data_IF_715184886871
#
_entry.id   IF_715184886871
#
_cell.length_a   1.000
_cell.length_b   1.000
_cell.length_c   1.000
_cell.angle_alpha   90.00
_cell.angle_beta   90.00
_cell.angle_gamma   90.00
#
_symmetry.space_group_name_H-M   'P 1'
#
loop_
_entity.id
_entity.type
_entity.pdbx_description
1 polymer ?
#
# COMPACT_ATOMS: atom_id res chain seq x y z
N UNK A 1 -30.61 -1.69 5.78
CA UNK A 1 -29.25 -0.94 6.22
C UNK A 1 -28.24 -2.04 5.18
N UNK A 2 -27.45 -1.30 3.78
CA UNK A 2 -26.99 -2.17 2.92
C UNK A 2 -24.94 -2.18 3.72
N UNK A 3 -24.97 -3.01 4.42
CA UNK A 3 -23.90 -3.99 4.90
C UNK A 3 -22.73 -3.22 3.61
N UNK A 4 -22.06 -2.62 4.42
CA UNK A 4 -20.79 -1.87 3.35
C UNK A 4 -20.18 -3.18 2.80
N UNK A 5 -19.90 -4.26 2.16
CA UNK A 5 -19.29 -5.17 2.00
C UNK A 5 -17.70 -4.52 1.47
N UNK A 6 -17.20 -4.69 2.20
CA UNK A 6 -15.51 -4.03 2.51
C UNK A 6 -14.74 -4.75 2.13
N UNK A 7 -14.10 -4.79 0.55
CA UNK A 7 -13.29 -5.81 -0.08
C UNK A 7 -11.98 -6.39 0.74
N UNK A 8 -12.28 -7.63 0.32
CA UNK A 8 -11.92 -8.54 1.58
C UNK A 8 -9.97 -8.64 1.34
N UNK A 9 -9.82 -7.92 0.67
CA UNK A 9 -7.96 -7.14 1.21
C UNK A 9 -7.76 -6.07 1.82
N UNK A 10 -8.74 -5.41 1.64
CA UNK A 10 -8.69 -3.85 2.46
C UNK A 10 -8.31 -4.55 3.98
N UNK A 11 -7.36 -4.00 4.71
CA UNK A 11 -6.99 -3.88 5.84
C UNK A 11 -5.45 -5.64 5.86
N UNK A 12 -5.13 -5.92 4.94
CA UNK A 12 -4.38 -6.75 4.73
C UNK A 12 -3.21 -5.85 4.67
N UNK A 13 -1.97 -6.68 5.03
CA UNK A 13 -0.61 -5.98 5.14
C UNK A 13 0.04 -6.94 4.28
N UNK A 14 0.94 -6.18 3.34
CA UNK A 14 1.67 -6.67 2.21
C UNK A 14 3.09 -6.33 2.03
N UNK A 15 4.00 -6.47 1.48
CA UNK A 15 5.53 -5.95 1.35
C UNK A 15 5.27 -5.92 -0.26
N UNK A 16 6.63 -4.66 -0.10
CA UNK A 16 6.54 -4.02 -1.73
C UNK A 16 7.35 -2.75 -1.76
N UNK A 17 8.17 -3.01 -2.63
CA UNK A 17 9.19 -1.80 -2.94
C UNK A 17 8.19 -0.27 -3.35
N UNK A 18 9.13 0.51 -2.78
CA UNK A 18 7.97 1.84 -2.72
C UNK A 18 8.70 2.20 -4.51
N UNK A 19 8.62 3.62 -4.67
CA UNK A 19 8.47 3.56 -6.08
C UNK A 19 9.50 4.72 -5.69
N UNK A 20 9.49 5.57 -5.20
CA UNK A 20 10.54 6.50 -4.86
C UNK A 20 11.42 6.27 -3.54
N UNK A 21 11.74 5.23 -3.30
CA UNK A 21 12.59 4.46 -2.56
C UNK A 21 13.19 3.62 -2.51
N UNK A 22 14.37 4.02 -2.81
CA UNK A 22 15.18 2.68 -3.58
C UNK A 22 16.63 1.66 -2.42
N UNK A 23 15.62 2.31 -1.28
CA UNK A 23 15.63 1.84 0.14
C UNK A 23 15.45 0.53 0.63
N UNK A 24 14.55 -0.42 -0.47
CA UNK A 24 14.31 -1.94 0.01
C UNK A 24 12.95 -2.10 0.52
N UNK A 25 12.73 -2.82 0.54
CA UNK A 25 11.27 -3.30 0.72
C UNK A 25 10.40 -3.17 1.90
N UNK A 26 9.08 -2.35 1.76
CA UNK A 26 8.20 -2.09 2.73
C UNK A 26 7.31 -2.71 3.39
N UNK A 27 6.67 -3.15 4.23
CA UNK A 27 5.40 -3.26 4.71
C UNK A 27 4.46 -2.41 4.96
N UNK A 28 3.26 -2.43 4.03
CA UNK A 28 1.74 -1.60 4.07
C UNK A 28 0.89 -2.26 4.23
N UNK A 29 -0.54 -1.11 4.23
CA UNK A 29 -2.00 -2.05 4.95
C UNK A 29 -2.32 -1.37 3.49
N UNK A 30 -3.47 -2.28 2.88
CA UNK A 30 -4.53 -2.05 2.13
C UNK A 30 -5.38 -1.13 2.55
N UNK A 31 -5.69 0.43 2.42
CA UNK A 31 -6.55 0.71 2.90
C UNK A 31 -7.43 1.43 1.62
N UNK A 32 -7.22 0.80 0.31
CA UNK A 32 -8.27 0.77 -0.64
C UNK A 32 -8.28 0.23 -1.80
N UNK A 33 -9.01 -0.53 -2.54
CA UNK A 33 -9.26 -1.41 -4.05
C UNK A 33 -9.84 -0.98 -4.84
N UNK A 34 -9.33 -0.47 -5.76
CA UNK A 34 -10.03 -0.27 -6.94
C UNK A 34 -10.99 -1.02 -7.29
N UNK A 35 -12.39 -0.74 -7.80
CA UNK A 35 -13.38 -1.29 -8.03
C UNK A 35 -13.50 -2.32 -8.93
N UNK A 36 -12.44 -2.56 -10.01
CA UNK A 36 -12.11 -3.03 -10.86
C UNK A 36 -10.87 -4.38 -11.03
N UNK A 37 -10.39 -4.10 -9.67
CA UNK A 37 -8.96 -4.72 -8.84
C UNK A 37 -7.78 -4.48 -9.91
N UNK A 38 -7.68 -3.01 -10.27
CA UNK A 38 -6.63 -2.82 -11.38
C UNK A 38 -5.35 -1.80 -10.30
N UNK A 39 -5.67 -1.49 -9.55
CA UNK A 39 -4.96 -1.27 -8.11
C UNK A 39 -5.39 -1.25 -7.03
N UNK A 40 -4.51 -1.05 -6.24
CA UNK A 40 -4.73 -0.60 -4.16
C UNK A 40 -4.15 0.30 -4.17
N UNK A 41 -4.77 0.89 -2.94
CA UNK A 41 -3.90 2.18 -1.84
C UNK A 41 -3.11 1.50 -0.84
N UNK A 42 -1.86 1.67 -1.05
CA UNK A 42 -1.58 0.97 0.57
C UNK A 42 -1.08 2.22 1.06
N UNK A 43 -1.33 1.99 2.94
CA UNK A 43 -0.74 3.04 4.11
C UNK A 43 0.41 2.03 4.70
N UNK A 44 1.73 2.76 4.37
CA UNK A 44 2.84 2.29 5.74
C UNK A 44 3.37 3.92 6.31
N UNK A 45 4.44 3.69 7.25
CA UNK A 45 5.11 4.08 8.02
C UNK A 45 6.14 4.35 7.38
N UNK A 46 6.29 5.72 6.76
CA UNK A 46 7.63 6.09 6.21
C UNK A 46 8.53 7.19 7.53
N UNK A 47 9.66 6.43 8.04
CA UNK A 47 10.80 6.95 9.22
C UNK A 47 11.10 7.81 8.41
N UNK A 48 11.78 8.75 9.07
CA UNK A 48 12.28 10.01 8.77
C UNK A 48 14.32 9.77 7.89
N UNK A 49 13.77 10.55 7.23
CA UNK A 49 15.45 10.15 6.27
C UNK A 49 15.88 11.60 5.26
N UNK A 50 16.63 11.38 4.24
CA UNK A 50 17.72 12.18 3.99
C UNK A 50 16.66 13.58 3.20
N UNK A 51 15.76 13.11 2.61
CA UNK A 51 14.67 14.16 2.53
C UNK A 51 13.10 14.45 3.14
N UNK A 52 13.40 13.73 4.19
CA UNK A 52 12.07 14.16 5.77
C UNK A 52 12.49 14.01 6.64
N UNK A 53 12.41 14.98 7.69
CA UNK A 53 13.02 15.07 8.74
C UNK A 53 11.92 14.11 9.77
N UNK A 54 10.69 14.10 9.40
CA UNK A 54 9.89 13.70 10.56
C UNK A 54 9.32 11.93 9.77
N UNK A 55 8.94 11.18 11.07
CA UNK A 55 7.88 9.96 10.39
C UNK A 55 6.89 10.54 9.57
N UNK A 56 6.45 10.12 8.33
CA UNK A 56 5.01 10.32 8.15
C UNK A 56 4.79 9.22 7.23
N UNK A 57 2.91 9.10 7.15
CA UNK A 57 1.97 8.22 7.09
C UNK A 57 2.65 8.64 4.93
N UNK A 58 2.49 7.66 4.60
CA UNK A 58 2.39 7.75 2.58
C UNK A 58 1.21 6.83 2.38
N UNK A 59 0.64 6.88 1.74
CA UNK A 59 -0.44 6.21 0.63
C UNK A 59 0.09 6.46 -0.72
N UNK A 60 0.24 4.97 -0.94
CA UNK A 60 0.94 4.77 -2.05
C UNK A 60 -0.18 3.48 -3.37
N UNK A 61 -0.29 4.41 -4.57
CA UNK A 61 -1.42 3.55 -5.27
C UNK A 61 -0.07 2.84 -6.37
N UNK A 62 -0.54 1.27 -5.80
CA UNK A 62 0.41 -0.03 -6.51
C UNK A 62 -0.59 -0.57 -7.14
N UNK A 63 -0.34 -1.16 -8.58
CA UNK A 63 -0.47 -1.74 -9.05
C UNK A 63 -1.46 -3.60 -8.81
N UNK A 64 -2.53 -3.47 -8.89
CA UNK A 64 -3.15 -4.95 -8.60
C UNK A 64 -2.20 -6.21 -8.67
N UNK A 65 -1.59 -7.15 -7.78
CA UNK A 65 -1.18 -8.38 -7.95
C UNK A 65 -1.96 -9.36 -8.69
N UNK A 66 -2.14 -8.97 -10.46
CA UNK A 66 -2.33 -10.28 -11.33
C UNK A 66 -0.88 -10.26 -11.68
N UNK A 67 0.41 -10.04 -11.80
CA UNK A 67 1.44 -10.01 -12.16
C UNK A 67 2.97 -10.24 -11.27
N UNK A 68 2.62 -9.37 -10.57
CA UNK A 68 3.47 -8.96 -9.40
C UNK A 68 3.93 -9.53 -8.03
N UNK A 69 3.63 -11.04 -7.85
CA UNK A 69 3.46 -11.56 -6.58
C UNK A 69 4.29 -10.67 -5.94
N UNK A 70 3.21 -10.53 -4.55
CA UNK A 70 3.67 -9.85 -3.22
C UNK A 70 4.64 -11.05 -2.53
N UNK A 71 5.86 -10.75 -2.19
CA UNK A 71 6.91 -11.25 -1.67
C UNK A 71 6.53 -11.24 -0.30
#
# INVERSE_FOLDING_TARGET
MRSKKTHPLIGRKISFKPAYMDVGTKTGTIIWVHPRGRFIVVEYDCPPGRWREESAKIRECLLYPTDTGWI
#
